data_IF_983721295055
#
_entry.id   IF_983721295055
#
_cell.length_a   1.000
_cell.length_b   1.000
_cell.length_c   1.000
_cell.angle_alpha   90.00
_cell.angle_beta   90.00
_cell.angle_gamma   90.00
#
_symmetry.space_group_name_H-M   'P 1'
#
loop_
_entity.id
_entity.type
_entity.pdbx_description
1 polymer ?
#
# COMPACT_ATOMS: atom_id res chain seq x y z
N UNK A 1 -24.60 25.27 -13.58
CA UNK A 1 -24.11 23.82 -13.39
C UNK A 1 -22.47 23.80 -13.06
N UNK A 2 -22.25 22.54 -11.83
CA UNK A 2 -21.20 22.99 -11.33
C UNK A 2 -20.41 21.91 -12.07
N UNK A 3 -19.07 22.33 -12.90
CA UNK A 3 -18.38 21.41 -13.12
C UNK A 3 -17.83 20.34 -12.18
N UNK A 4 -17.37 18.71 -12.14
CA UNK A 4 -16.64 18.58 -11.25
C UNK A 4 -15.15 18.80 -11.27
N UNK A 5 -14.25 19.16 -9.99
CA UNK A 5 -13.60 19.64 -9.87
C UNK A 5 -12.67 18.54 -9.90
N UNK A 6 -13.08 18.01 -9.09
CA UNK A 6 -12.13 16.70 -8.79
C UNK A 6 -12.36 14.93 -9.71
N UNK A 7 -11.77 14.85 -9.39
CA UNK A 7 -11.52 13.25 -10.60
C UNK A 7 -12.34 12.21 -9.51
N UNK A 8 -13.22 11.41 -10.00
CA UNK A 8 -14.17 10.42 -9.42
C UNK A 8 -13.00 9.53 -9.78
N UNK A 9 -12.70 9.12 -8.18
CA UNK A 9 -11.37 7.28 -7.87
C UNK A 9 -12.04 6.53 -8.58
N UNK A 10 -11.74 5.76 -9.38
CA UNK A 10 -12.17 4.16 -9.57
C UNK A 10 -11.21 3.11 -8.88
N UNK A 11 -11.57 1.68 -8.41
CA UNK A 11 -11.73 0.77 -8.14
C UNK A 11 -10.54 0.01 -8.93
N UNK A 12 -8.99 0.19 -8.78
CA UNK A 12 -8.54 -0.58 -8.91
C UNK A 12 -7.91 -2.14 -8.26
N UNK A 13 -8.53 -3.58 -7.96
CA UNK A 13 -8.02 -4.79 -7.80
C UNK A 13 -7.53 -5.36 -8.03
N UNK A 14 -6.73 -6.10 -7.50
CA UNK A 14 -5.69 -7.32 -8.07
C UNK A 14 -6.81 -8.25 -8.36
N UNK A 15 -5.92 -8.48 -9.76
CA UNK A 15 -6.52 -10.07 -10.55
C UNK A 15 -6.64 -11.24 -9.72
N UNK A 16 -5.71 -11.47 -8.84
CA UNK A 16 -5.76 -12.22 -8.42
C UNK A 16 -5.88 -12.09 -6.76
N UNK A 17 -7.13 -13.09 -6.90
CA UNK A 17 -8.21 -12.58 -4.95
C UNK A 17 -7.08 -13.17 -3.50
N UNK A 18 -6.52 -14.06 -4.06
CA UNK A 18 -5.44 -14.19 -2.67
C UNK A 18 -4.29 -12.87 -2.79
N UNK A 19 -4.29 -11.90 -3.42
CA UNK A 19 -3.31 -10.89 -2.80
C UNK A 19 -4.46 -10.01 -2.36
N UNK A 20 -5.68 -9.90 -2.33
CA UNK A 20 -6.66 -8.55 -2.07
C UNK A 20 -6.37 -8.39 -0.39
N UNK A 21 -6.05 -9.43 0.24
CA UNK A 21 -5.73 -9.40 1.87
C UNK A 21 -4.97 -11.09 2.45
N UNK A 22 -3.69 -10.34 2.37
CA UNK A 22 -2.35 -11.47 3.16
C UNK A 22 -3.18 -12.08 4.59
N UNK A 23 -3.28 -12.99 5.16
CA UNK A 23 -3.29 -12.58 6.40
C UNK A 23 -1.32 -12.95 7.37
N UNK A 24 -1.56 -12.18 8.71
CA UNK A 24 -0.39 -12.59 8.76
C UNK A 24 0.04 -13.75 9.23
N UNK A 25 1.90 -14.24 9.30
CA UNK A 25 1.90 -15.35 9.93
C UNK A 25 1.63 -15.94 10.83
N UNK A 26 0.98 -15.44 11.67
CA UNK A 26 0.44 -15.80 12.68
C UNK A 26 -0.88 -16.69 12.48
N UNK A 27 -1.76 -16.13 10.98
CA UNK A 27 -2.93 -16.85 10.43
C UNK A 27 -4.10 -16.49 10.90
N UNK A 28 -3.77 -15.29 12.08
CA UNK A 28 -5.94 -15.25 13.03
C UNK A 28 -5.80 -13.87 12.05
N UNK A 29 -4.90 -12.83 11.89
CA UNK A 29 -5.30 -11.38 11.88
C UNK A 29 -4.15 -11.19 10.37
N UNK A 30 -4.43 -9.61 10.05
CA UNK A 30 -4.13 -9.32 9.03
C UNK A 30 -3.00 -8.50 9.41
N UNK A 31 -1.84 -8.71 8.29
CA UNK A 31 -0.90 -8.33 8.29
C UNK A 31 -0.73 -6.59 8.95
N UNK A 32 -0.13 -7.16 10.16
CA UNK A 32 -0.02 -5.53 10.58
C UNK A 32 1.53 -5.13 11.23
N UNK A 33 2.00 -4.06 11.44
CA UNK A 33 3.28 -3.87 11.60
C UNK A 33 3.19 -3.87 13.69
N UNK A 34 1.97 -3.35 14.14
CA UNK A 34 1.94 -3.19 15.52
C UNK A 34 1.51 -4.89 15.76
N UNK A 35 1.82 -5.53 15.32
CA UNK A 35 1.19 -7.23 15.69
C UNK A 35 2.74 -7.97 15.49
N UNK A 36 3.66 -7.52 14.88
CA UNK A 36 4.81 -7.82 14.37
C UNK A 36 3.99 -9.75 13.53
N UNK A 37 3.53 -9.54 12.75
CA UNK A 37 3.09 -10.51 12.41
C UNK A 37 3.29 -10.73 10.95
N UNK A 38 3.90 -9.52 10.17
CA UNK A 38 4.54 -9.04 8.85
C UNK A 38 5.85 -9.47 8.34
N UNK A 39 5.85 -10.09 7.22
CA UNK A 39 7.20 -10.03 6.23
C UNK A 39 7.34 -8.54 6.02
N UNK A 40 8.45 -7.88 5.81
CA UNK A 40 9.03 -6.82 5.50
C UNK A 40 9.41 -6.98 4.22
N UNK A 41 9.81 -6.02 3.41
CA UNK A 41 10.63 -6.06 1.83
C UNK A 41 11.91 -5.68 2.22
N UNK A 42 12.25 -5.65 3.59
CA UNK A 42 13.24 -4.96 4.06
C UNK A 42 13.68 -6.21 5.14
N UNK A 43 13.61 -7.34 5.48
CA UNK A 43 13.79 -8.24 5.78
C UNK A 43 15.11 -8.98 5.23
N UNK A 44 15.65 -8.92 6.03
CA UNK A 44 17.12 -10.35 5.61
C UNK A 44 16.52 -11.40 5.11
N UNK A 45 17.40 -12.52 4.68
CA UNK A 45 16.88 -13.88 3.61
C UNK A 45 16.64 -14.59 5.02
N UNK A 46 17.70 -14.52 6.30
CA UNK A 46 17.43 -15.13 7.18
C UNK A 46 15.92 -15.12 8.60
N UNK A 47 15.85 -13.52 8.27
CA UNK A 47 14.76 -13.14 8.60
C UNK A 47 13.10 -14.07 8.23
N UNK A 48 13.22 -13.41 6.71
CA UNK A 48 12.16 -14.13 6.43
C UNK A 48 12.21 -15.46 6.60
N UNK A 49 13.15 -16.24 6.34
CA UNK A 49 13.35 -17.81 6.55
C UNK A 49 12.59 -17.97 8.33
N UNK A 50 12.84 -17.29 8.95
CA UNK A 50 12.66 -17.66 10.57
C UNK A 50 10.84 -17.33 10.03
N UNK A 51 10.81 -16.58 9.89
CA UNK A 51 8.91 -15.95 9.78
C UNK A 51 8.23 -16.95 9.15
N UNK A 52 8.91 -17.78 7.99
CA UNK A 52 8.12 -18.67 7.16
C UNK A 52 8.38 -20.23 7.61
N UNK A 53 8.89 -20.08 8.34
CA UNK A 53 9.18 -21.66 9.30
C UNK A 53 8.26 -21.71 10.53
N UNK A 54 8.11 -20.25 11.13
CA UNK A 54 7.24 -19.73 12.24
C UNK A 54 5.77 -19.79 11.64
N UNK A 55 5.58 -19.69 10.44
CA UNK A 55 4.27 -19.32 10.13
C UNK A 55 2.87 -20.62 10.41
N UNK A 56 2.00 -19.77 10.91
CA UNK A 56 0.93 -21.17 11.43
C UNK A 56 0.06 -21.98 10.17
N UNK A 57 0.13 -23.11 10.34
CA UNK A 57 -0.19 -24.05 9.23
C UNK A 57 -1.59 -25.01 10.09
N UNK A 58 -2.01 -25.91 9.84
CA UNK A 58 -2.96 -27.01 10.16
C UNK A 58 -2.55 -27.48 11.41
N UNK A 59 -3.29 -26.86 13.19
CA UNK A 59 -2.98 -28.10 13.90
C UNK A 59 -3.07 -29.45 14.48
N UNK A 60 -3.90 -29.81 13.17
CA UNK A 60 -4.51 -31.47 12.91
C UNK A 60 -3.40 -32.05 12.40
N UNK A 61 -2.66 -31.54 11.82
CA UNK A 61 -1.47 -32.10 11.64
C UNK A 61 -0.21 -32.06 11.86
N UNK A 62 -0.55 -33.35 13.07
CA UNK A 62 0.70 -33.64 13.65
C UNK A 62 2.01 -34.56 13.18
N UNK A 63 1.61 -35.34 12.62
CA UNK A 63 2.28 -36.02 11.72
C UNK A 63 2.23 -36.31 10.22
N UNK A 64 3.25 -36.28 9.39
CA UNK A 64 3.58 -36.16 7.44
C UNK A 64 2.77 -37.36 7.35
N UNK A 65 1.99 -38.28 7.73
CA UNK A 65 1.30 -39.50 7.24
C UNK A 65 -0.25 -38.69 7.47
N UNK A 66 -0.42 -37.57 8.48
CA UNK A 66 -2.07 -37.20 8.83
C UNK A 66 -2.19 -36.47 7.38
N UNK A 67 -3.80 -36.67 6.84
CA UNK A 67 -4.21 -35.53 6.21
C UNK A 67 -4.15 -33.94 6.58
N UNK A 68 -3.60 -32.95 5.71
CA UNK A 68 -3.76 -31.90 5.99
C UNK A 68 -5.12 -30.88 5.59
N UNK A 69 -5.12 -30.11 6.54
CA UNK A 69 -6.23 -28.66 5.36
C UNK A 69 -5.56 -27.62 4.79
N UNK A 70 -5.89 -27.07 4.09
CA UNK A 70 -5.52 -25.88 3.51
C UNK A 70 -6.21 -24.44 3.68
N UNK A 71 -7.22 -24.83 3.96
CA UNK A 71 -8.67 -24.01 4.50
C UNK A 71 -7.43 -23.06 5.50
N UNK A 72 -7.64 -22.00 5.31
CA UNK A 72 -6.84 -21.20 6.68
C UNK A 72 -5.53 -21.59 7.22
N UNK A 73 -5.37 -22.46 6.49
CA UNK A 73 -3.73 -22.82 6.71
C UNK A 73 -2.70 -20.85 5.64
N UNK A 74 -1.86 -20.61 6.50
CA UNK A 74 -1.07 -19.45 5.81
C UNK A 74 0.01 -19.90 4.89
N UNK A 75 0.10 -20.59 4.98
CA UNK A 75 1.52 -21.35 3.85
C UNK A 75 0.70 -21.17 2.40
N UNK A 76 -0.67 -22.34 2.48
CA UNK A 76 -0.99 -22.10 1.12
C UNK A 76 -1.63 -20.69 0.79
N UNK A 77 -1.85 -19.90 1.61
CA UNK A 77 -2.47 -19.09 1.68
C UNK A 77 -1.03 -18.27 0.53
N UNK A 78 -0.16 -17.94 1.09
CA UNK A 78 0.80 -17.50 0.65
C UNK A 78 1.46 -17.94 -0.99
N UNK A 79 1.47 -19.42 -1.08
CA UNK A 79 1.59 -20.25 -1.88
C UNK A 79 0.75 -20.15 -3.37
N UNK A 80 -0.86 -19.15 -3.15
CA UNK A 80 -1.73 -19.25 -3.73
C UNK A 80 -1.25 -18.28 -4.20
N UNK A 81 -1.26 -16.69 -3.39
CA UNK A 81 -0.44 -15.48 -3.86
C UNK A 81 1.28 -15.09 -4.83
N UNK A 82 1.89 -15.92 -4.51
CA UNK A 82 2.95 -15.85 -4.90
C UNK A 82 3.85 -16.94 -5.78
N UNK A 83 3.42 -18.36 -6.16
CA UNK A 83 4.46 -19.01 -6.57
C UNK A 83 3.64 -19.32 -7.67
N UNK A 84 4.42 -19.43 -8.92
CA UNK A 84 4.51 -19.42 -10.59
C UNK A 84 5.14 -21.10 -10.93
N UNK A 85 4.45 -21.18 -12.11
CA UNK A 85 4.89 -22.74 -12.24
C UNK A 85 6.42 -22.90 -12.47
N UNK A 86 7.00 -21.82 -13.07
CA UNK A 86 8.80 -22.06 -13.18
C UNK A 86 9.20 -22.20 -11.47
N UNK A 87 8.51 -21.63 -10.14
CA UNK A 87 9.06 -22.29 -9.03
C UNK A 87 9.38 -23.61 -9.03
N UNK A 88 8.09 -24.33 -8.94
CA UNK A 88 8.18 -26.18 -9.13
C UNK A 88 8.88 -26.47 -9.77
N UNK A 89 8.99 -26.29 -10.97
CA UNK A 89 10.10 -26.74 -11.85
C UNK A 89 11.76 -26.99 -10.82
N UNK A 90 11.58 -25.42 -10.23
CA UNK A 90 13.41 -25.16 -9.92
C UNK A 90 13.31 -26.03 -8.31
N UNK A 91 12.24 -25.48 -7.32
CA UNK A 91 12.28 -26.06 -6.24
C UNK A 91 11.40 -27.40 -5.97
N UNK A 92 10.94 -27.73 -6.19
CA UNK A 92 10.00 -28.54 -6.18
C UNK A 92 9.46 -30.05 -7.24
N UNK A 93 10.36 -29.83 -8.16
CA UNK A 93 10.23 -30.52 -9.05
C UNK A 93 9.15 -32.05 -8.92
N UNK A 94 8.93 -32.46 -7.72
CA UNK A 94 8.24 -33.34 -7.26
C UNK A 94 6.76 -33.95 -8.03
N UNK A 95 6.33 -32.26 -8.33
CA UNK A 95 4.60 -31.58 -8.50
C UNK A 95 5.04 -30.63 -9.80
N UNK A 96 4.08 -30.60 -10.57
CA UNK A 96 3.73 -30.13 -11.66
C UNK A 96 3.10 -28.90 -11.69
N UNK A 97 2.24 -28.30 -10.36
CA UNK A 97 1.67 -26.88 -9.81
C UNK A 97 1.80 -27.41 -8.56
N UNK A 98 0.63 -26.06 -7.70
CA UNK A 98 0.34 -26.01 -6.56
C UNK A 98 -1.10 -26.75 -6.57
N UNK A 99 -1.69 -27.04 -6.94
CA UNK A 99 -2.87 -28.02 -6.81
C UNK A 99 -2.52 -29.46 -6.69
N UNK A 100 -1.58 -30.36 -7.07
CA UNK A 100 -0.72 -31.15 -6.91
C UNK A 100 0.01 -31.26 -5.90
N UNK A 101 0.06 -29.98 -5.43
CA UNK A 101 1.12 -30.35 -4.04
C UNK A 101 -0.26 -30.25 -3.41
N UNK A 102 -1.17 -29.54 -3.06
CA UNK A 102 -2.42 -29.36 -2.36
C UNK A 102 -3.00 -30.46 -1.78
N UNK A 103 -3.60 -31.15 -2.92
CA UNK A 103 -3.92 -32.54 -3.11
C UNK A 103 -3.43 -33.18 -2.48
N UNK A 104 -1.35 -33.74 -2.52
CA UNK A 104 -0.74 -34.36 -1.74
C UNK A 104 -1.15 -34.16 -0.19
N UNK A 105 -0.95 -32.91 0.20
CA UNK A 105 -0.60 -32.42 1.55
C UNK A 105 -2.31 -32.47 2.31
N UNK A 106 -3.27 -32.87 1.34
CA UNK A 106 -4.65 -33.11 2.02
C UNK A 106 -5.03 -34.39 2.40
N UNK A 107 -3.87 -35.47 1.12
CA UNK A 107 -4.11 -36.93 1.37
C UNK A 107 -3.16 -37.31 2.47
N UNK A 108 -1.89 -36.72 2.47
CA UNK A 108 -1.14 -36.66 3.97
C UNK A 108 -0.04 -37.44 3.11
N UNK A 109 1.14 -37.17 3.88
CA UNK A 109 2.48 -37.49 3.37
C UNK A 109 3.43 -36.70 3.06
N UNK A 110 2.57 -35.29 2.99
CA UNK A 110 3.62 -34.33 3.12
C UNK A 110 3.78 -33.25 3.83
N UNK A 111 4.93 -32.81 4.92
CA UNK A 111 4.80 -32.57 5.91
C UNK A 111 5.10 -31.14 5.89
N UNK A 112 5.01 -30.14 6.54
CA UNK A 112 4.86 -28.77 6.69
C UNK A 112 5.96 -27.99 6.33
N UNK A 113 7.19 -28.66 6.82
CA UNK A 113 8.18 -28.37 7.00
C UNK A 113 8.82 -27.91 5.34
N UNK A 114 8.39 -29.12 4.22
CA UNK A 114 8.91 -29.33 3.36
C UNK A 114 7.75 -28.19 2.38
N UNK A 115 6.81 -28.01 2.47
CA UNK A 115 6.07 -27.01 1.87
C UNK A 115 6.72 -25.46 2.68
N UNK A 116 6.87 -25.47 3.67
CA UNK A 116 7.20 -24.25 4.12
C UNK A 116 8.66 -23.58 3.39
N UNK A 117 9.44 -24.76 3.14
CA UNK A 117 11.10 -24.55 2.41
C UNK A 117 10.47 -24.01 1.67
N UNK A 118 9.29 -24.44 0.43
CA UNK A 118 9.09 -24.18 -0.81
C UNK A 118 8.91 -22.68 -0.95
N UNK A 119 7.90 -22.59 0.36
CA UNK A 119 7.51 -20.94 -0.26
C UNK A 119 8.35 -19.94 0.78
N UNK A 120 9.50 -20.78 1.19
CA UNK A 120 10.82 -19.59 1.84
C UNK A 120 11.62 -19.24 0.51
N UNK A 121 11.74 -20.40 -0.40
CA UNK A 121 12.68 -20.65 -1.70
C UNK A 121 11.60 -18.90 -2.82
N UNK A 122 10.39 -18.97 -2.68
CA UNK A 122 9.57 -18.86 -4.23
C UNK A 122 9.57 -16.94 -3.49
N UNK A 123 9.19 -16.96 -2.09
CA UNK A 123 9.57 -15.31 -0.83
C UNK A 123 10.96 -14.78 -1.50
N UNK A 124 12.15 -15.81 -1.21
CA UNK A 124 13.15 -15.66 -1.80
C UNK A 124 13.38 -14.69 -2.94
N UNK A 125 13.17 -15.43 -4.03
CA UNK A 125 13.38 -14.89 -5.11
C UNK A 125 12.42 -13.71 -5.63
N UNK A 126 11.35 -13.44 -4.91
CA UNK A 126 10.66 -12.43 -5.43
C UNK A 126 11.00 -10.90 -4.20
N UNK A 127 11.57 -11.68 -3.26
CA UNK A 127 12.36 -10.16 -2.48
C UNK A 127 13.84 -10.10 -2.61
N UNK A 128 14.47 -10.98 -3.02
CA UNK A 128 15.71 -10.52 -3.48
C UNK A 128 15.81 -9.37 -4.67
N UNK A 129 15.56 -9.22 -5.70
CA UNK A 129 15.76 -7.62 -6.39
C UNK A 129 15.28 -6.74 -5.81
N UNK A 130 14.00 -6.56 -4.67
CA UNK A 130 14.13 -5.79 -4.02
C UNK A 130 14.77 -5.09 -2.98
N UNK A 131 15.52 -6.10 -2.14
CA UNK A 131 16.74 -6.33 -1.37
C UNK A 131 17.74 -5.40 -2.40
N UNK A 132 18.46 -6.05 -2.85
CA UNK A 132 19.31 -5.72 -3.78
C UNK A 132 19.48 -4.22 -4.12
N UNK A 133 18.10 -3.82 -4.58
CA UNK A 133 17.95 -2.42 -5.33
C UNK A 133 18.03 -1.78 -4.10
N UNK A 134 17.52 -1.85 -2.98
CA UNK A 134 17.51 -1.25 -1.27
C UNK A 134 18.66 -0.94 -1.20
N UNK A 135 19.44 -1.79 -1.22
CA UNK A 135 20.96 -1.88 -1.07
C UNK A 135 21.76 -1.00 -1.20
N UNK A 136 21.56 -0.60 -2.88
CA UNK A 136 22.41 0.10 -3.98
C UNK A 136 21.85 1.60 -3.73
N UNK A 137 20.36 1.76 -3.45
CA UNK A 137 20.07 3.58 -2.69
C UNK A 137 20.51 3.58 -1.26
N UNK A 138 20.61 2.77 -0.60
CA UNK A 138 21.04 3.14 0.63
C UNK A 138 22.84 3.38 0.59
N UNK A 139 23.68 3.20 -0.60
CA UNK A 139 24.79 3.95 -0.57
C UNK A 139 24.56 5.50 -1.00
N UNK A 140 23.68 5.91 -1.33
CA UNK A 140 23.86 7.00 -1.65
C UNK A 140 22.10 7.96 -1.18
N UNK A 141 22.20 8.40 0.04
CA UNK A 141 21.52 9.24 0.58
C UNK A 141 21.22 10.24 0.53
N UNK A 142 22.20 11.28 -0.22
CA UNK A 142 21.99 12.67 -0.78
C UNK A 142 21.06 12.50 -1.89
N UNK A 143 21.42 11.13 -2.52
CA UNK A 143 20.24 10.89 -3.92
C UNK A 143 19.09 10.93 -3.70
N UNK A 144 18.72 10.26 -2.51
CA UNK A 144 17.41 9.76 -1.50
C UNK A 144 16.28 11.06 -1.40
N UNK A 145 17.32 11.56 -0.90
CA UNK A 145 16.60 13.25 -0.95
C UNK A 145 16.46 14.12 -1.85
N UNK A 146 17.16 13.85 -3.02
CA UNK A 146 17.28 14.75 -4.17
C UNK A 146 15.82 13.72 -4.70
N UNK A 147 15.79 12.65 -5.04
CA UNK A 147 14.34 11.87 -5.51
C UNK A 147 13.28 12.18 -4.81
N UNK A 148 13.46 12.03 -3.50
CA UNK A 148 12.10 12.54 -2.58
C UNK A 148 11.43 14.20 -2.42
N UNK A 149 12.48 15.12 -3.42
CA UNK A 149 11.92 16.53 -3.07
C UNK A 149 11.66 17.00 -4.69
N UNK A 150 12.03 16.38 -5.88
CA UNK A 150 11.84 16.22 -6.97
C UNK A 150 10.57 15.12 -6.91
N UNK A 151 10.39 14.83 -6.31
CA UNK A 151 8.68 13.87 -6.46
C UNK A 151 7.72 15.06 -5.04
N UNK A 152 8.17 15.46 -4.25
CA UNK A 152 7.15 16.13 -3.95
C UNK A 152 7.49 17.17 -4.37
N UNK A 153 7.81 18.33 -5.16
CA UNK A 153 7.85 19.36 -5.81
C UNK A 153 6.63 19.29 -7.19
N UNK A 154 6.87 18.26 -7.51
CA UNK A 154 6.10 17.50 -8.74
C UNK A 154 4.33 17.54 -8.37
N UNK A 155 4.37 17.13 -7.36
CA UNK A 155 3.08 16.58 -6.58
C UNK A 155 2.39 18.02 -5.74
N UNK A 156 3.51 18.66 -5.43
CA UNK A 156 2.85 20.23 -5.21
C UNK A 156 2.38 21.03 -5.76
N UNK A 157 3.15 20.81 -7.32
CA UNK A 157 2.35 21.87 -8.54
C UNK A 157 0.98 21.78 -8.57
N UNK A 158 1.02 20.05 -8.93
CA UNK A 158 -0.57 19.71 -9.38
C UNK A 158 -1.52 19.50 -8.25
N UNK A 159 -1.45 19.65 -7.03
CA UNK A 159 -1.73 19.94 -5.82
C UNK A 159 -2.68 21.12 -6.05
N UNK A 160 -1.32 22.26 -6.21
CA UNK A 160 -1.69 23.52 -6.06
C UNK A 160 -2.81 24.31 -7.19
N UNK A 161 -2.56 24.00 -8.31
CA UNK A 161 -3.37 23.75 -9.40
C UNK A 161 -5.06 23.23 -8.75
N UNK A 162 -5.24 22.13 -8.34
CA UNK A 162 -6.55 21.58 -7.93
C UNK A 162 -6.95 22.35 -6.69
N UNK A 163 -6.19 22.80 -5.98
CA UNK A 163 -6.48 23.58 -5.23
C UNK A 163 -7.34 24.87 -4.91
N UNK A 164 -6.21 25.27 -6.80
CA UNK A 164 -6.57 26.45 -6.99
C UNK A 164 -8.16 26.60 -7.69
N UNK A 165 -7.87 25.42 -8.30
CA UNK A 165 -9.56 25.12 -8.85
C UNK A 165 -10.60 24.80 -8.25
N UNK A 166 -10.40 24.85 -7.29
CA UNK A 166 -11.35 23.84 -5.63
C UNK A 166 -11.46 25.51 -5.01
N UNK A 167 -10.98 25.79 -4.93
CA UNK A 167 -10.77 27.41 -4.25
C UNK A 167 -11.73 28.24 -5.31
N UNK A 168 -11.71 28.40 -6.34
CA UNK A 168 -12.35 29.46 -7.27
C UNK A 168 -13.94 28.50 -7.31
N UNK A 169 -14.18 27.06 -7.42
CA UNK A 169 -15.31 26.55 -7.65
C UNK A 169 -16.07 27.08 -6.33
N UNK A 170 -15.23 26.86 -5.18
CA UNK A 170 -15.95 27.31 -3.34
C UNK A 170 -16.28 28.99 -3.60
N UNK A 171 -15.98 29.96 -4.69
CA UNK A 171 -15.89 31.08 -4.26
C UNK A 171 -15.24 31.44 -3.08
N UNK A 172 -13.95 30.91 -3.05
CA UNK A 172 -12.71 30.98 -1.24
C UNK A 172 -11.58 31.68 -1.74
N UNK A 173 -11.42 32.26 -3.03
CA UNK A 173 -10.55 32.55 -3.89
C UNK A 173 -10.63 34.16 -3.61
N UNK A 174 -10.64 34.64 -2.31
CA UNK A 174 -10.98 36.47 -2.09
C UNK A 174 -9.84 37.52 -2.70
N UNK A 175 -8.34 36.59 -2.46
CA UNK A 175 -7.28 37.16 -2.63
C UNK A 175 -6.92 37.54 -4.40
N UNK A 176 -7.09 36.61 -5.30
CA UNK A 176 -7.37 36.47 -6.34
C UNK A 176 -8.35 36.21 -7.29
N UNK A 177 -9.31 36.59 -6.78
CA UNK A 177 -10.68 37.54 -7.33
C UNK A 177 -10.58 39.13 -7.61
N UNK A 178 -10.08 39.18 -8.29
CA UNK A 178 -10.10 40.86 -9.04
C UNK A 178 -11.41 41.56 -8.80
N UNK A 179 -12.39 40.63 -9.38
CA UNK A 179 -13.34 41.28 -10.18
C UNK A 179 -14.34 41.49 -8.45
N UNK A 180 -14.23 40.70 -7.83
CA UNK A 180 -14.76 40.43 -6.15
C UNK A 180 -13.82 42.02 -5.86
N UNK A 181 -12.66 41.91 -5.43
CA UNK A 181 -11.92 43.21 -4.77
C UNK A 181 -12.62 44.27 -5.32
N UNK A 182 -12.62 44.38 -6.78
CA UNK A 182 -13.06 45.80 -7.38
C UNK A 182 -14.51 46.05 -6.95
N UNK A 183 -15.15 45.02 -6.60
CA UNK A 183 -16.84 45.42 -6.55
C UNK A 183 -16.90 45.48 -4.94
N UNK A 184 -16.21 45.24 -4.25
CA UNK A 184 -16.04 45.50 -2.64
C UNK A 184 -15.39 46.74 -2.63
N UNK A 185 -14.57 47.62 -3.33
CA UNK A 185 -14.15 48.59 -3.33
C UNK A 185 -14.81 49.56 -3.67
N UNK A 186 -15.61 49.52 -4.57
CA UNK A 186 -16.79 50.32 -5.09
C UNK A 186 -17.84 50.37 -4.37
N UNK A 187 -18.40 49.49 -3.34
CA UNK A 187 -19.26 49.50 -2.41
C UNK A 187 -19.14 49.98 -1.24
N UNK A 188 -17.38 49.87 -0.81
CA UNK A 188 -16.61 50.60 0.34
C UNK A 188 -16.84 51.90 0.22
N UNK A 189 -16.18 52.68 -1.14
CA UNK A 189 -16.36 54.18 -1.60
C UNK A 189 -17.64 54.59 -1.26
N UNK A 190 -18.59 54.13 -1.86
CA UNK A 190 -20.60 54.57 -1.78
C UNK A 190 -20.47 54.12 -0.59
N UNK A 191 -19.71 53.72 0.61
CA UNK A 191 -20.53 53.69 1.62
C UNK A 191 -19.68 54.66 2.38
N UNK A 192 -18.32 55.33 1.93
CA UNK A 192 -17.94 56.06 3.34
C UNK A 192 -17.98 57.47 2.81
N UNK A 193 -18.75 57.75 1.72
CA UNK A 193 -19.91 58.83 0.78
C UNK A 193 -20.98 59.29 1.93
N UNK A 194 -21.65 58.43 2.35
CA UNK A 194 -23.02 58.60 3.08
C UNK A 194 -22.55 58.68 4.34
N UNK A 195 -21.35 58.60 4.67
CA UNK A 195 -21.63 58.38 6.54
C UNK A 195 -20.29 59.10 6.64
N UNK A 196 -20.12 60.45 6.38
CA UNK A 196 -18.89 61.34 6.24
C UNK A 196 -18.96 61.75 8.20
N UNK A 197 -19.55 61.03 8.98
CA UNK A 197 -19.87 61.44 10.27
C UNK A 197 -19.58 60.18 11.21
N UNK A 198 -19.00 58.55 10.78
CA UNK A 198 -18.48 57.97 11.70
C UNK A 198 -16.83 58.31 11.78
N UNK A 199 -16.42 58.59 13.11
CA UNK A 199 -15.24 58.67 13.42
C UNK A 199 -14.51 57.23 13.04
N UNK A 200 -13.01 56.92 12.85
CA UNK A 200 -12.08 56.56 12.42
C UNK A 200 -12.22 55.00 13.63
N UNK A 201 -13.22 55.46 14.97
CA UNK A 201 -12.98 54.50 15.91
C UNK A 201 -13.73 53.19 15.68
N UNK A 202 -14.19 52.69 14.67
CA UNK A 202 -15.18 51.73 14.03
C UNK A 202 -13.99 50.66 13.13
N UNK A 203 -13.34 50.80 12.63
CA UNK A 203 -12.68 50.48 12.09
C UNK A 203 -11.32 49.31 12.26
N UNK A 204 -11.79 48.85 14.07
CA UNK A 204 -10.36 47.42 14.48
C UNK A 204 -11.52 47.31 14.92
N UNK A 205 -12.29 45.64 14.21
CA UNK A 205 -12.54 44.48 14.13
C UNK A 205 -12.25 43.49 13.19
#
# INVERSE_FOLDING_TARGET
>A
VYAPVLVEPEVLLPDNKACMRLPGIDGKAKMSKSLGNCIYLSDTADEVRTKVMSMYTDPEHLQVSDPGHIEGNTVFTYLDAFSKPEHFERYLPDYANLDELKAHYQRGGLGDVKVKKFLNNVLQEELEPIRSRRAEFAKDIPEIYNILKKGSDAAREVAAQTLSEVKSAMKINYFEDMDLIKAQSEKSVSYTHLRAHETLANLVC
#
